data_IF_033493630754
#
_entry.id   IF_033493630754
#
_cell.length_a   1.000
_cell.length_b   1.000
_cell.length_c   1.000
_cell.angle_alpha   90.00
_cell.angle_beta   90.00
_cell.angle_gamma   90.00
#
_symmetry.space_group_name_H-M   'P 1'
#
loop_
_entity.id
_entity.type
_entity.pdbx_description
1 polymer ?
#
# COMPACT_ATOMS: atom_id res chain seq x y z
N UNK A 1 14.79 7.42 1.28
CA UNK A 1 13.55 6.68 1.05
C UNK A 1 13.93 5.53 -0.53
N UNK A 2 14.40 6.16 -1.51
CA UNK A 2 14.81 5.27 -2.58
C UNK A 2 15.28 4.04 -2.60
N UNK A 3 16.52 4.48 -1.54
CA UNK A 3 17.40 3.07 -1.23
C UNK A 3 16.51 1.97 -0.35
N UNK A 4 16.01 2.61 0.77
CA UNK A 4 15.24 1.61 1.30
C UNK A 4 13.85 1.06 0.76
N UNK A 5 13.36 1.78 -0.55
CA UNK A 5 12.27 0.84 -1.65
C UNK A 5 13.25 -0.27 -2.06
N UNK A 6 14.56 0.28 -2.91
CA UNK A 6 14.94 -1.07 -3.44
C UNK A 6 15.60 -2.07 -2.37
N UNK A 7 15.95 -2.04 -1.16
CA UNK A 7 16.39 -2.60 -0.10
C UNK A 7 14.84 -3.65 0.32
N UNK A 8 13.80 -3.00 -0.04
CA UNK A 8 12.40 -3.98 0.61
C UNK A 8 12.25 -4.65 -0.78
N UNK A 9 12.37 -4.42 -2.00
CA UNK A 9 12.03 -4.88 -3.17
C UNK A 9 12.71 -5.81 -3.13
N UNK A 10 14.00 -5.85 -2.99
CA UNK A 10 15.25 -7.28 -2.62
C UNK A 10 14.82 -8.32 -2.14
N UNK A 11 14.38 -7.52 -0.40
CA UNK A 11 14.60 -8.66 0.47
C UNK A 11 13.11 -9.06 0.01
N UNK A 12 11.91 -8.63 -0.65
CA UNK A 12 10.65 -9.51 -0.73
C UNK A 12 10.70 -10.30 -1.97
N UNK A 13 11.56 -10.40 -3.21
CA UNK A 13 12.19 -10.47 -4.78
C UNK A 13 10.90 -9.77 -5.72
N UNK A 14 10.74 -8.51 -5.15
CA UNK A 14 9.90 -7.78 -6.14
C UNK A 14 10.64 -7.03 -7.44
N UNK A 15 10.04 -6.91 -8.53
CA UNK A 15 10.41 -6.55 -9.27
C UNK A 15 10.57 -5.22 -9.20
N UNK A 16 11.68 -4.66 -9.81
CA UNK A 16 12.03 -3.29 -10.04
C UNK A 16 12.01 -2.91 -11.32
N UNK A 17 11.12 -2.08 -12.39
CA UNK A 17 11.65 -1.50 -13.60
C UNK A 17 12.78 -0.43 -13.61
N UNK A 18 13.63 -0.69 -14.59
CA UNK A 18 14.51 -0.15 -14.98
C UNK A 18 14.75 0.69 -16.58
N UNK A 19 13.99 0.31 -17.62
CA UNK A 19 13.94 1.19 -18.77
C UNK A 19 13.55 2.47 -18.07
N UNK A 20 13.72 3.23 -19.27
CA UNK A 20 14.01 5.08 -19.29
C UNK A 20 12.29 5.27 -19.41
N UNK A 21 11.67 5.96 -18.07
CA UNK A 21 10.48 6.56 -17.51
C UNK A 21 9.50 4.77 -17.64
N UNK A 22 10.24 3.68 -17.58
CA UNK A 22 9.01 2.94 -17.03
C UNK A 22 8.82 3.09 -15.71
N UNK A 23 7.79 3.10 -14.90
CA UNK A 23 7.33 3.19 -13.91
C UNK A 23 7.26 2.71 -12.89
N UNK A 24 7.75 2.44 -11.42
CA UNK A 24 7.01 2.01 -9.95
C UNK A 24 6.84 2.88 -9.54
N UNK A 25 5.07 2.19 -9.08
CA UNK A 25 4.18 2.86 -8.65
C UNK A 25 3.89 2.51 -7.50
N UNK A 26 4.06 3.07 -6.10
CA UNK A 26 4.42 1.94 -4.78
C UNK A 26 3.39 3.10 -3.75
N UNK A 27 3.06 2.46 -3.54
CA UNK A 27 1.82 2.89 -2.03
C UNK A 27 2.78 2.74 -0.55
N UNK A 28 3.01 3.43 -0.06
CA UNK A 28 3.76 3.73 1.36
C UNK A 28 2.70 3.60 2.42
N UNK A 29 1.53 2.53 3.10
CA UNK A 29 0.68 2.68 4.09
C UNK A 29 1.55 2.89 4.81
N UNK A 30 0.56 4.04 6.16
CA UNK A 30 1.86 4.20 7.32
C UNK A 30 1.36 3.71 8.89
N UNK A 31 2.43 3.84 9.64
CA UNK A 31 1.95 2.95 10.70
C UNK A 31 0.35 3.97 11.87
N UNK A 32 0.39 4.89 11.57
CA UNK A 32 -0.72 5.52 12.00
C UNK A 32 -2.14 5.33 11.80
N UNK A 33 -2.68 4.30 12.22
CA UNK A 33 -4.47 3.53 12.35
C UNK A 33 -5.17 4.77 12.60
N UNK A 34 -5.08 6.17 12.11
CA UNK A 34 -6.61 7.52 12.31
C UNK A 34 -6.71 7.07 10.63
N UNK A 35 -7.65 6.38 10.65
CA UNK A 35 -8.63 6.52 9.58
C UNK A 35 -9.31 7.89 9.06
N UNK A 36 -9.22 8.21 7.72
CA UNK A 36 -9.56 9.76 7.25
C UNK A 36 -8.75 10.70 7.44
N UNK A 37 -7.08 10.37 7.14
CA UNK A 37 -6.15 10.99 7.11
C UNK A 37 -5.54 11.04 5.60
N UNK A 38 -4.84 12.07 5.06
CA UNK A 38 -4.10 11.76 3.89
C UNK A 38 -2.32 11.64 4.61
N UNK A 39 -2.18 10.70 5.81
CA UNK A 39 -1.00 10.12 5.97
C UNK A 39 -0.11 9.12 5.25
N UNK A 40 -0.50 8.60 4.45
CA UNK A 40 -0.19 7.46 3.23
C UNK A 40 1.00 8.20 2.15
N UNK A 41 1.55 7.70 1.67
CA UNK A 41 2.32 8.02 0.42
C UNK A 41 1.99 7.50 -0.99
N UNK A 42 1.87 8.03 -2.31
CA UNK A 42 2.15 7.32 -3.56
C UNK A 42 3.77 7.48 -3.89
N UNK A 43 4.18 6.92 -3.92
CA UNK A 43 5.75 7.20 -4.51
C UNK A 43 5.69 6.48 -5.65
N UNK A 44 6.36 7.57 -6.76
CA UNK A 44 6.29 7.14 -7.92
C UNK A 44 7.97 7.52 -8.29
N UNK A 45 8.67 5.97 -8.77
CA UNK A 45 9.88 6.06 -9.28
C UNK A 45 10.43 5.64 -10.75
N UNK A 46 11.43 6.08 -11.42
CA UNK A 46 11.56 5.81 -12.91
C UNK A 46 13.12 6.46 -12.77
N UNK A 47 13.46 5.79 -13.89
CA UNK A 47 15.10 5.94 -14.14
C UNK A 47 14.88 7.10 -15.56
N UNK A 48 15.79 8.09 -15.55
CA UNK A 48 15.45 9.20 -16.81
C UNK A 48 16.07 8.66 -18.07
N UNK A 49 16.13 9.83 -19.56
CA UNK A 49 16.63 9.07 -20.59
C UNK A 49 18.76 8.34 -20.21
N UNK A 50 19.02 9.34 -18.98
CA UNK A 50 20.08 9.14 -18.26
C UNK A 50 20.77 7.80 -17.52
N UNK A 51 19.38 7.15 -17.44
CA UNK A 51 19.69 6.21 -16.50
C UNK A 51 19.12 6.28 -14.58
N UNK A 52 19.42 8.18 -14.85
CA UNK A 52 19.11 8.46 -13.29
C UNK A 52 18.09 8.08 -12.56
N UNK A 53 18.29 7.54 -11.57
CA UNK A 53 17.03 7.34 -10.91
C UNK A 53 16.30 9.08 -10.19
N UNK A 54 14.94 9.30 -10.56
CA UNK A 54 14.01 9.93 -10.55
C UNK A 54 13.22 9.51 -9.16
N UNK A 55 12.44 10.26 -8.20
CA UNK A 55 11.60 9.57 -7.32
C UNK A 55 10.97 11.15 -6.78
N UNK A 56 9.43 11.09 -7.11
CA UNK A 56 8.25 11.96 -6.65
C UNK A 56 7.64 11.35 -5.63
N UNK A 57 6.96 11.88 -4.96
CA UNK A 57 6.24 11.60 -3.16
C UNK A 57 4.38 12.33 -3.06
N UNK A 58 3.77 11.75 -3.77
CA UNK A 58 1.95 12.75 -3.38
C UNK A 58 1.70 11.91 -2.03
N UNK A 59 1.30 12.85 -1.75
CA UNK A 59 0.19 12.65 -0.41
C UNK A 59 -0.76 12.10 -0.86
N UNK A 60 -1.01 10.67 0.12
CA UNK A 60 -2.68 9.98 -0.63
C UNK A 60 -2.74 9.26 0.83
N UNK A 61 -4.27 8.17 0.31
CA UNK A 61 -4.71 7.45 1.46
C UNK A 61 -4.66 6.33 0.94
N UNK A 62 -4.37 4.99 1.63
CA UNK A 62 -4.42 3.64 0.91
C UNK A 62 -5.37 2.95 1.93
N UNK A 63 -5.91 3.12 2.71
CA UNK A 63 -6.85 3.46 3.70
C UNK A 63 -8.46 3.23 3.46
N UNK A 64 -9.66 2.72 3.90
CA UNK A 64 -10.51 2.99 3.19
C UNK A 64 -11.18 3.87 4.66
N UNK A 65 -11.72 5.12 4.13
CA UNK A 65 -12.45 6.13 4.96
C UNK A 65 -13.72 5.90 6.31
N UNK A 66 -13.67 6.96 6.98
CA UNK A 66 -14.14 5.82 7.99
C UNK A 66 -15.79 6.02 7.98
N UNK A 67 -15.91 6.57 6.73
CA UNK A 67 -17.18 7.10 6.46
C UNK A 67 -18.12 5.26 5.61
N UNK A 68 -17.22 5.06 4.71
CA UNK A 68 -17.42 3.16 4.49
C UNK A 68 -17.67 2.48 5.75
N UNK A 69 -16.59 2.59 6.81
CA UNK A 69 -16.82 1.98 8.06
C UNK A 69 -18.18 2.01 8.81
N UNK A 70 -18.59 3.36 8.68
CA UNK A 70 -20.17 3.48 9.46
C UNK A 70 -20.92 3.76 8.38
N UNK A 71 -21.50 3.65 7.34
CA UNK A 71 -22.25 4.26 6.47
C UNK A 71 -22.09 3.01 5.22
N UNK A 72 -22.66 1.93 4.78
CA UNK A 72 -22.90 0.91 4.05
C UNK A 72 -23.87 1.56 2.81
N UNK A 73 -23.55 1.65 1.50
CA UNK A 73 -24.10 2.36 0.77
C UNK A 73 -24.89 1.25 -0.05
N UNK A 74 -25.08 0.14 0.79
CA UNK A 74 -25.96 -1.15 0.12
C UNK A 74 -25.51 -2.26 1.36
N UNK A 75 -26.69 -3.19 1.31
CA UNK A 75 -26.75 -3.95 1.95
C UNK A 75 -25.73 -5.52 1.76
N UNK A 76 -25.18 -5.64 0.39
CA UNK A 76 -23.98 -5.93 0.12
C UNK A 76 -22.78 -5.26 0.48
N UNK A 77 -22.65 -4.28 0.19
CA UNK A 77 -21.20 -3.30 0.77
C UNK A 77 -21.58 -3.37 2.77
N UNK A 78 -22.62 -3.70 2.90
CA UNK A 78 -22.67 -4.13 4.56
C UNK A 78 -22.20 -5.44 4.80
N UNK A 79 -22.30 -6.18 4.19
CA UNK A 79 -22.18 -7.95 4.22
C UNK A 79 -20.68 -8.14 3.86
N UNK A 80 -20.59 -7.41 2.86
CA UNK A 80 -18.72 -7.80 2.22
C UNK A 80 -17.81 -7.02 3.39
N UNK A 81 -18.17 -5.86 3.95
CA UNK A 81 -17.20 -5.29 4.50
C UNK A 81 -16.20 -4.43 4.09
N UNK A 82 -15.49 -3.58 4.24
CA UNK A 82 -13.93 -2.21 3.02
C UNK A 82 -13.31 -3.27 2.80
N UNK A 83 -13.10 -3.45 1.65
CA UNK A 83 -11.84 -4.32 0.74
C UNK A 83 -10.23 -3.22 1.14
N UNK A 84 -9.88 -4.05 1.91
CA UNK A 84 -8.18 -3.32 2.53
C UNK A 84 -6.78 -4.15 1.27
N UNK A 85 -6.65 -3.33 0.50
CA UNK A 85 -4.93 -4.01 -0.22
C UNK A 85 -4.21 -4.61 0.72
N UNK A 86 -3.97 -5.79 0.29
CA UNK A 86 -3.12 -6.40 1.40
C UNK A 86 -1.64 -5.98 0.33
N UNK A 87 -0.28 -5.80 1.56
CA UNK A 87 0.49 -5.87 0.84
C UNK A 87 1.17 -6.43 -0.22
N UNK A 88 1.32 -6.00 -0.99
CA UNK A 88 2.61 -6.99 -1.99
C UNK A 88 2.71 -6.30 -3.46
N UNK A 89 3.65 -6.74 -4.45
CA UNK A 89 3.49 -6.34 -5.40
C UNK A 89 2.52 -7.05 -6.68
N UNK A 90 1.77 -6.21 -7.45
CA UNK A 90 0.46 -6.34 -7.79
C UNK A 90 0.86 -6.06 -9.20
N UNK A 91 1.53 -6.64 -10.77
CA UNK A 91 2.39 -6.68 -11.67
C UNK A 91 1.26 -6.54 -12.99
N UNK A 92 1.22 -5.15 -13.39
CA UNK A 92 0.68 -5.34 -14.71
C UNK A 92 -1.00 -5.21 -14.31
N UNK A 93 -1.78 -5.05 -13.21
CA UNK A 93 -2.89 -5.03 -12.69
C UNK A 93 -3.78 -3.86 -12.91
N UNK A 94 -3.26 -2.82 -13.25
CA UNK A 94 -3.91 -1.58 -13.28
C UNK A 94 -3.67 -0.70 -15.33
N UNK A 95 -4.99 -0.14 -15.34
CA UNK A 95 -4.52 0.32 -16.59
C UNK A 95 -5.21 1.82 -16.49
N UNK A 96 -4.58 2.91 -17.60
CA UNK A 96 -5.31 4.30 -17.30
C UNK A 96 -6.80 4.39 -18.15
N UNK A 97 -6.92 5.00 -17.66
CA UNK A 97 -9.13 5.27 -18.57
C UNK A 97 -9.33 6.00 -18.16
N UNK A 98 -9.89 6.79 -19.04
CA UNK A 98 -10.45 8.27 -19.01
C UNK A 98 -12.28 7.70 -17.67
N UNK A 99 -12.40 8.72 -17.66
CA UNK A 99 -13.80 8.89 -16.35
C UNK A 99 -14.74 9.64 -16.54
N UNK A 100 -15.63 10.06 -16.63
CA UNK A 100 -16.32 11.44 -16.79
C UNK A 100 -16.97 11.55 -14.66
N UNK A 101 -16.42 10.32 -14.18
CA UNK A 101 -17.16 10.19 -12.84
C UNK A 101 -16.57 10.86 -11.46
N UNK A 102 -15.37 11.25 -11.89
CA UNK A 102 -14.15 11.89 -11.51
C UNK A 102 -13.60 12.99 -11.45
N UNK A 103 -13.03 13.89 -10.28
CA UNK A 103 -12.92 15.57 -10.46
C UNK A 103 -11.88 15.37 -11.77
N UNK A 104 -10.89 14.42 -12.29
CA UNK A 104 -9.64 14.14 -12.72
C UNK A 104 -10.59 13.08 -13.55
N UNK A 105 -9.92 14.09 -15.07
CA UNK A 105 -10.49 12.95 -16.40
C UNK A 105 -10.32 11.72 -16.42
N UNK A 106 -9.23 11.23 -15.30
CA UNK A 106 -8.53 9.96 -15.48
C UNK A 106 -7.96 8.96 -14.19
N UNK A 107 -8.28 8.06 -14.42
CA UNK A 107 -7.82 7.05 -13.20
C UNK A 107 -7.02 5.95 -13.51
N UNK A 108 -6.12 5.31 -12.74
CA UNK A 108 -5.86 3.69 -13.16
C UNK A 108 -6.69 3.10 -12.55
N UNK A 109 -7.33 1.89 -13.30
CA UNK A 109 -8.60 1.23 -12.90
C UNK A 109 -7.76 -0.30 -12.60
N UNK A 110 -8.45 -1.28 -11.91
CA UNK A 110 -7.85 -2.67 -11.27
C UNK A 110 -8.24 -3.29 -12.99
N UNK A 111 -7.70 -3.41 -13.70
CA UNK A 111 -7.63 -4.80 -14.58
C UNK A 111 -7.38 -6.76 -14.14
N UNK A 112 -6.49 -6.44 -13.47
CA UNK A 112 -6.30 -7.79 -12.79
C UNK A 112 -6.53 -7.97 -11.41
N UNK A 113 -7.34 -9.92 -10.66
CA UNK A 113 -6.98 -10.08 -9.48
C UNK A 113 -6.06 -9.15 -8.15
N UNK A 114 -6.65 -8.64 -7.22
CA UNK A 114 -5.83 -8.21 -6.11
C UNK A 114 -6.49 -8.96 -4.93
N UNK A 115 -5.37 -8.69 -4.01
CA UNK A 115 -5.66 -9.56 -2.68
C UNK A 115 -5.88 -8.78 -1.74
N UNK A 116 -7.36 -8.59 -1.02
CA UNK A 116 -7.90 -7.71 0.15
C UNK A 116 -7.61 -8.83 1.71
N UNK A 117 -7.81 -8.00 2.66
CA UNK A 117 -8.33 -8.14 3.47
C UNK A 117 -9.79 -7.73 3.97
N UNK A 118 -10.78 -8.86 4.08
CA UNK A 118 -12.14 -8.03 4.58
C UNK A 118 -11.97 -7.86 5.82
N UNK A 119 -12.20 -6.37 6.39
CA UNK A 119 -12.89 -6.03 8.02
C UNK A 119 -13.95 -6.10 8.23
N UNK A 120 -14.59 -7.25 8.53
CA UNK A 120 -15.88 -7.96 9.03
C UNK A 120 -16.28 -6.71 10.42
N UNK A 121 -15.56 -6.35 11.48
CA UNK A 121 -16.00 -6.03 12.77
C UNK A 121 -15.55 -4.53 12.78
N UNK A 122 -15.15 -3.26 11.95
CA UNK A 122 -15.61 -2.50 11.72
C UNK A 122 -15.10 -1.23 13.05
N UNK A 123 -14.07 -2.13 13.74
CA UNK A 123 -13.37 -1.25 14.91
C UNK A 123 -12.47 -0.20 14.59
N UNK A 124 -12.18 -0.26 12.99
CA UNK A 124 -11.22 0.43 12.54
C UNK A 124 -9.57 -0.15 13.36
N UNK A 125 -9.66 -1.14 14.10
CA UNK A 125 -8.36 -2.25 14.29
C UNK A 125 -8.36 -3.16 12.57
N UNK A 126 -7.07 -2.69 12.09
CA UNK A 126 -7.17 -3.83 10.87
C UNK A 126 -6.28 -5.00 12.10
N UNK A 127 -7.42 -6.30 11.89
CA UNK A 127 -6.96 -7.59 12.67
C UNK A 127 -6.83 -8.35 11.33
N UNK A 128 -5.65 -8.24 11.23
CA UNK A 128 -4.96 -9.53 9.84
C UNK A 128 -5.13 -10.66 10.20
N UNK A 129 -5.70 -11.40 11.32
CA UNK A 129 -6.32 -12.39 12.12
C UNK A 129 -8.09 -12.76 12.25
N UNK A 130 -8.72 -12.15 11.51
CA UNK A 130 -9.75 -11.90 11.52
C UNK A 130 -10.26 -12.00 9.82
N UNK A 131 -9.57 -11.24 9.37
CA UNK A 131 -10.04 -11.00 8.14
C UNK A 131 -9.94 -12.05 7.02
N UNK A 132 -10.75 -12.87 6.19
CA UNK A 132 -10.26 -13.70 5.21
C UNK A 132 -9.92 -13.33 3.88
N UNK A 133 -8.51 -13.40 3.24
CA UNK A 133 -7.77 -12.96 2.13
C UNK A 133 -8.96 -13.65 1.25
N UNK A 134 -9.04 -12.45 0.19
CA UNK A 134 -9.64 -12.81 -0.92
C UNK A 134 -9.25 -12.30 -2.35
N UNK A 135 -8.72 -12.99 -3.46
CA UNK A 135 -8.05 -12.31 -4.73
C UNK A 135 -9.19 -12.25 -5.58
N UNK A 136 -9.32 -11.13 -5.91
CA UNK A 136 -10.18 -11.23 -7.09
C UNK A 136 -10.49 -9.34 -7.51
N UNK A 137 -11.35 -9.14 -8.48
CA UNK A 137 -11.95 -7.92 -8.82
C UNK A 137 -12.59 -7.18 -8.10
N UNK A 138 -11.81 -5.95 -7.60
CA UNK A 138 -12.66 -5.13 -6.00
C UNK A 138 -12.89 -3.95 -6.57
N UNK A 139 -12.67 -3.61 -7.72
CA UNK A 139 -12.64 -2.10 -8.18
C UNK A 139 -12.07 -0.80 -7.53
N UNK A 140 -10.91 -1.40 -6.86
CA UNK A 140 -9.75 -0.65 -6.23
C UNK A 140 -8.84 0.11 -7.54
N UNK A 141 -8.89 1.25 -7.51
CA UNK A 141 -8.62 2.30 -8.55
C UNK A 141 -7.23 3.08 -7.92
N UNK A 142 -6.39 3.44 -8.80
CA UNK A 142 -5.96 4.83 -8.32
C UNK A 142 -6.33 5.96 -8.52
N UNK A 143 -6.53 7.31 -7.57
CA UNK A 143 -7.09 8.23 -8.25
C UNK A 143 -7.04 9.54 -7.74
N UNK A 144 -7.85 10.79 -7.75
CA UNK A 144 -8.00 12.11 -6.99
C UNK A 144 -9.51 12.14 -6.20
N UNK A 145 -9.71 12.50 -5.51
CA UNK A 145 -11.62 13.14 -5.18
C UNK A 145 -11.47 14.22 -4.82
N UNK A 146 -10.04 15.38 -4.80
CA UNK A 146 -10.05 16.32 -4.86
C UNK A 146 -10.53 17.25 -6.20
N UNK A 147 -10.90 18.08 -6.00
CA UNK A 147 -11.52 19.79 -7.21
C UNK A 147 -10.17 20.25 -7.39
N UNK A 148 -10.11 20.67 -8.40
CA UNK A 148 -8.52 21.21 -8.79
C UNK A 148 -8.89 22.40 -7.58
N UNK A 149 -9.58 22.88 -7.48
CA UNK A 149 -9.24 24.40 -6.45
C UNK A 149 -9.66 24.20 -4.91
N UNK A 150 -9.61 22.65 -4.82
CA UNK A 150 -9.78 22.45 -3.58
C UNK A 150 -8.51 21.83 -3.12
N UNK A 151 -8.05 22.02 -1.35
CA UNK A 151 -6.87 21.34 -1.06
C UNK A 151 -6.55 20.03 -0.63
N UNK A 152 -8.09 19.76 -0.67
CA UNK A 152 -8.22 18.16 -0.30
C UNK A 152 -9.95 18.36 0.23
N UNK A 153 -10.73 16.83 -0.48
CA UNK A 153 -12.15 16.34 0.68
C UNK A 153 -12.14 15.80 1.45
N UNK A 154 -13.27 15.46 2.29
CA UNK A 154 -13.56 14.93 3.22
C UNK A 154 -13.41 12.97 2.61
N UNK A 155 -12.08 12.52 3.18
CA UNK A 155 -11.64 11.21 2.93
C UNK A 155 -12.50 10.28 2.85
N UNK A 156 -13.98 10.93 3.64
CA UNK A 156 -15.12 9.16 3.87
C UNK A 156 -15.76 8.83 2.80
N UNK A 157 -16.27 9.64 1.67
CA UNK A 157 -16.82 9.11 0.64
C UNK A 157 -16.30 8.46 -0.32
N UNK A 158 -14.64 8.77 -0.61
CA UNK A 158 -13.90 8.60 -1.73
C UNK A 158 -12.70 7.51 -1.35
N UNK A 159 -12.92 7.22 0.00
CA UNK A 159 -11.65 5.56 0.09
C UNK A 159 -12.84 4.41 0.32
N UNK A 160 -13.41 3.72 -0.49
CA UNK A 160 -13.31 1.94 0.38
C UNK A 160 -12.61 1.01 0.03
N UNK A 161 -11.06 1.70 0.00
CA UNK A 161 -9.87 0.50 -0.79
C UNK A 161 -8.80 1.45 -2.03
N UNK A 162 -9.90 2.45 -2.15
CA UNK A 162 -9.01 3.17 -3.45
C UNK A 162 -7.80 3.60 -2.67
N UNK A 163 -6.58 3.86 -3.61
CA UNK A 163 -5.49 4.28 -3.41
C UNK A 163 -5.58 5.79 -4.24
N UNK A 164 -5.83 6.98 -2.88
CA UNK A 164 -6.24 8.20 -3.30
C UNK A 164 -5.44 9.68 -3.38
N UNK A 165 -5.30 10.20 -3.95
CA UNK A 165 -4.32 11.25 -3.81
C UNK A 165 -4.86 12.30 -3.45
N UNK A 166 -4.54 13.28 -2.60
CA UNK A 166 -4.61 14.36 -1.39
C UNK A 166 -4.80 15.62 -2.87
N UNK A 167 -4.19 15.55 -3.36
CA UNK A 167 -4.11 16.32 -4.35
C UNK A 167 -4.23 16.51 -5.89
N UNK A 168 -5.35 17.26 -6.50
CA UNK A 168 -5.43 17.40 -7.86
C UNK A 168 -4.33 17.48 -8.47
N UNK A 169 -3.29 18.62 -8.45
CA UNK A 169 -2.40 18.98 -8.96
C UNK A 169 -1.39 17.96 -8.93
N UNK A 170 -1.05 17.29 -7.61
CA UNK A 170 -0.21 15.95 -7.45
C UNK A 170 -0.72 14.98 -8.07
N UNK A 171 -2.10 14.80 -8.33
CA UNK A 171 -2.44 13.58 -9.32
C UNK A 171 -2.16 13.97 -10.82
N UNK A 172 -2.56 15.48 -11.12
CA UNK A 172 -2.21 15.83 -12.70
C UNK A 172 -0.53 15.47 -13.02
N UNK A 173 0.11 16.03 -11.72
CA UNK A 173 1.61 15.54 -12.36
C UNK A 173 1.97 14.06 -12.46
N UNK A 174 1.60 13.05 -11.38
CA UNK A 174 1.61 11.49 -11.59
C UNK A 174 1.04 11.10 -12.89
N UNK A 175 -0.29 11.54 -13.26
CA UNK A 175 -1.15 11.47 -14.98
C UNK A 175 0.07 11.70 -16.30
N UNK A 176 1.03 12.65 -15.98
CA UNK A 176 1.97 13.05 -16.72
C UNK A 176 2.61 12.51 -16.54
N UNK A 177 3.49 11.86 -15.98
CA UNK A 177 4.36 10.24 -15.55
C UNK A 177 3.56 9.23 -16.59
N UNK A 178 2.25 9.01 -15.88
CA UNK A 178 1.61 7.69 -16.76
C UNK A 178 1.65 7.98 -18.24
N UNK A 179 1.44 9.37 -18.50
CA UNK A 179 1.18 9.11 -20.35
C UNK A 179 2.46 9.73 -20.57
N UNK A 180 3.87 9.40 -19.71
CA UNK A 180 5.33 9.68 -20.52
C UNK A 180 5.50 8.00 -20.87
N UNK A 181 5.27 6.93 -19.66
CA UNK A 181 4.83 6.00 -19.81
C UNK A 181 4.22 4.96 -20.52
N UNK A 182 3.04 5.69 -20.72
CA UNK A 182 2.22 5.12 -22.16
C UNK A 182 3.03 5.15 -23.45
N UNK A 183 3.23 6.20 -23.70
CA UNK A 183 3.77 6.38 -25.11
C UNK A 183 5.47 5.90 -25.52
N UNK A 184 5.52 4.97 -24.46
CA UNK A 184 6.89 3.79 -24.68
C UNK A 184 6.70 2.53 -24.04
N UNK A 185 5.81 2.25 -23.67
CA UNK A 185 5.55 1.26 -23.40
C UNK A 185 3.98 -0.19 -23.31
N UNK A 186 2.92 1.32 -23.38
CA UNK A 186 1.82 0.99 -23.30
C UNK A 186 0.51 1.56 -21.81
N UNK A 187 -0.56 1.80 -21.74
CA UNK A 187 -1.34 2.09 -20.76
C UNK A 187 -1.26 1.30 -19.84
N UNK A 188 -0.40 0.15 -19.40
CA UNK A 188 -0.91 -1.00 -18.38
C UNK A 188 0.74 -0.69 -17.19
N UNK A 189 0.04 -0.57 -16.47
CA UNK A 189 1.00 -0.28 -14.92
C UNK A 189 0.68 -1.03 -13.89
N UNK A 190 2.10 -1.59 -13.18
CA UNK A 190 2.11 -2.17 -12.22
C UNK A 190 1.99 -1.46 -10.69
N UNK A 191 1.12 -1.84 -9.34
CA UNK A 191 1.41 -1.23 -8.30
C UNK A 191 2.25 -2.02 -6.94
N UNK A 192 2.81 -1.94 -6.31
CA UNK A 192 3.33 -2.49 -5.12
C UNK A 192 2.72 -1.88 -3.82
N UNK A 193 2.04 -2.06 -3.08
CA UNK A 193 1.66 -1.51 -1.65
C UNK A 193 2.53 -1.75 -0.39
N UNK A 194 3.42 -1.02 0.24
CA UNK A 194 3.88 -1.33 1.55
C UNK A 194 3.61 -1.30 2.80
N UNK A 195 3.14 -1.85 3.62
CA UNK A 195 2.24 -1.44 5.00
C UNK A 195 3.51 -1.38 6.13
N UNK A 196 3.86 -0.12 6.55
CA UNK A 196 4.35 -0.20 7.94
C UNK A 196 4.48 -1.03 8.89
N UNK A 197 2.49 -1.07 8.82
CA UNK A 197 2.03 -1.65 10.28
C UNK A 197 2.41 -2.60 10.20
N UNK A 198 1.97 -3.59 9.24
CA UNK A 198 2.71 -5.16 8.88
C UNK A 198 4.34 -5.34 9.11
N UNK A 199 5.17 -4.32 9.14
CA UNK A 199 6.57 -4.47 8.92
C UNK A 199 6.88 -4.40 10.43
N UNK A 200 6.36 -3.33 11.14
CA UNK A 200 6.54 -2.86 12.53
C UNK A 200 5.66 -4.45 13.40
N UNK A 201 4.61 -5.06 12.71
CA UNK A 201 4.65 -6.19 13.82
C UNK A 201 5.52 -7.13 13.80
N UNK A 202 6.14 -7.71 12.34
CA UNK A 202 6.67 -8.81 11.90
C UNK A 202 8.31 -8.72 12.88
N UNK A 203 8.84 -7.30 12.73
CA UNK A 203 9.67 -6.81 13.56
C UNK A 203 9.57 -7.22 15.07
N UNK A 204 8.70 -6.76 15.84
CA UNK A 204 8.11 -7.22 17.28
C UNK A 204 7.64 -8.65 17.59
N UNK A 205 7.54 -9.60 16.37
CA UNK A 205 7.76 -10.83 16.58
C UNK A 205 8.94 -11.60 16.78
N UNK A 206 9.39 -10.81 15.88
CA UNK A 206 11.21 -11.62 15.34
C UNK A 206 11.81 -11.23 16.74
N UNK A 207 11.94 -9.92 17.31
CA UNK A 207 12.37 -9.71 18.38
C UNK A 207 12.21 -10.38 19.64
N UNK A 208 10.77 -10.96 19.58
CA UNK A 208 10.18 -11.58 20.88
C UNK A 208 10.59 -12.85 20.57
N UNK A 209 10.84 -13.28 19.78
CA UNK A 209 11.65 -14.58 19.06
C UNK A 209 13.38 -14.68 19.24
N UNK A 210 13.92 -13.61 19.17
CA UNK A 210 14.84 -13.57 19.39
C UNK A 210 15.68 -13.57 21.53
N UNK A 211 14.57 -12.87 22.52
CA UNK A 211 14.55 -12.64 23.71
C UNK A 211 14.26 -14.33 23.77
N UNK A 212 13.38 -15.16 23.59
CA UNK A 212 12.73 -16.32 24.08
C UNK A 212 13.68 -17.14 23.67
N UNK A 213 14.89 -17.01 22.67
CA UNK A 213 15.61 -17.76 22.34
C UNK A 213 16.97 -17.63 23.69
N UNK A 214 17.19 -16.12 23.33
CA UNK A 214 18.41 -15.76 24.55
C UNK A 214 18.34 -16.25 25.70
N UNK A 215 17.35 -16.43 26.50
CA UNK A 215 16.64 -17.07 28.01
C UNK A 215 17.01 -18.19 27.52
N UNK A 216 16.27 -18.61 27.07
CA UNK A 216 16.84 -20.40 26.64
C UNK A 216 18.09 -20.73 26.62
N UNK A 217 19.17 -19.98 25.45
CA UNK A 217 20.61 -20.58 25.76
C UNK A 217 21.17 -19.80 26.91
N UNK A 218 20.60 -18.57 27.76
CA UNK A 218 21.39 -18.54 28.93
C UNK A 218 20.87 -19.41 29.46
N UNK A 219 19.71 -19.83 30.08
CA UNK A 219 19.49 -21.10 31.22
C UNK A 219 20.46 -22.63 30.99
N UNK A 220 20.33 -22.97 29.69
CA UNK A 220 21.29 -23.94 28.49
C UNK A 220 22.78 -24.03 29.60
N UNK A 221 23.09 -23.13 28.95
CA UNK A 221 24.77 -22.20 29.05
C UNK A 221 24.81 -22.63 30.91
N UNK A 222 23.95 -22.03 31.99
CA UNK A 222 24.26 -21.93 33.02
C UNK A 222 23.77 -22.88 33.87
N UNK A 223 23.07 -23.60 33.15
CA UNK A 223 23.11 -25.20 33.56
C UNK A 223 24.03 -26.25 33.11
N UNK A 224 24.99 -26.16 32.53
CA UNK A 224 26.36 -26.81 31.60
C UNK A 224 27.11 -26.28 33.18
N UNK A 225 26.87 -24.90 33.32
CA UNK A 225 28.09 -24.42 34.20
C UNK A 225 28.14 -25.01 35.61
N UNK A 226 26.67 -24.92 36.07
CA UNK A 226 26.53 -25.75 37.25
C UNK A 226 26.60 -27.14 37.42
N UNK A 227 26.87 -27.84 36.33
CA UNK A 227 27.18 -29.35 36.38
C UNK A 227 28.38 -29.32 36.69
N UNK A 228 28.90 -28.59 35.76
CA UNK A 228 30.89 -28.24 35.82
C UNK A 228 31.22 -28.26 37.42
N UNK A 229 31.05 -27.33 37.97
CA UNK A 229 30.96 -26.99 39.41
C UNK A 229 31.12 -28.10 40.28
N UNK A 230 30.37 -29.45 39.98
CA UNK A 230 29.62 -30.54 40.88
C UNK A 230 30.56 -31.90 40.60
N UNK A 231 31.64 -31.80 39.66
CA UNK A 231 32.65 -32.76 39.19
C UNK A 231 34.20 -32.16 40.30
#
# INVERSE_FOLDING_TARGET
MLQQLLNIAKRNKWVIFKRPYELNIWGVRSENTQAGKFDDLIVVFWKDERLNWQLKKYQATTDPGTYWLKNAISAEAEALGSAILKEGQYLHSFQRRYTARLPYPYELVQIKPLTIFRDYNRDAILDFYNGRETTGLYGINIHVGARKDQKSIDIGQWSAGCQVFASYNDFAEFDLLCQKHQGLYGDIFSYTLIDERARKRARRRLLLKGLGFGILGGLALYGIYKLDEKQ
#
